data_IF_840682402418
#
_entry.id   IF_840682402418
#
_cell.length_a   1.000
_cell.length_b   1.000
_cell.length_c   1.000
_cell.angle_alpha   90.00
_cell.angle_beta   90.00
_cell.angle_gamma   90.00
#
_symmetry.space_group_name_H-M   'P 1'
#
loop_
_entity.id
_entity.type
_entity.pdbx_description
1 polymer ?
#
# COMPACT_ATOMS: atom_id res chain seq x y z
N UNK A 1 8.62 17.35 -18.71
CA UNK A 1 10.44 17.58 -17.97
C UNK A 1 10.19 18.75 -18.10
N UNK A 2 11.39 19.38 -19.59
CA UNK A 2 12.00 20.60 -19.93
C UNK A 2 10.99 21.79 -19.55
N UNK A 3 9.41 21.53 -20.25
CA UNK A 3 8.40 22.22 -20.27
C UNK A 3 8.14 22.62 -18.72
N UNK A 4 8.24 21.67 -17.61
CA UNK A 4 7.64 22.11 -16.46
C UNK A 4 8.94 22.44 -15.78
N UNK A 5 10.03 22.07 -15.88
CA UNK A 5 11.04 23.07 -14.84
C UNK A 5 11.07 24.06 -15.74
N UNK A 6 11.05 25.00 -16.47
CA UNK A 6 10.77 26.08 -17.36
C UNK A 6 9.70 26.83 -16.52
N UNK A 7 8.94 26.47 -16.31
CA UNK A 7 7.38 26.93 -15.49
C UNK A 7 7.87 27.10 -14.04
N UNK A 8 7.87 26.18 -13.61
CA UNK A 8 8.32 25.94 -11.84
C UNK A 8 9.33 25.04 -11.80
N UNK A 9 10.19 25.18 -11.60
CA UNK A 9 11.25 23.93 -11.47
C UNK A 9 10.54 23.16 -9.75
N UNK A 10 10.64 24.07 -8.73
CA UNK A 10 9.65 23.23 -7.50
C UNK A 10 8.93 24.78 -6.52
N UNK A 11 7.70 24.42 -6.06
CA UNK A 11 7.00 24.26 -4.86
C UNK A 11 6.91 23.47 -4.06
N UNK A 12 6.97 23.72 -2.49
CA UNK A 12 6.27 23.06 -1.66
C UNK A 12 4.58 22.80 -1.54
N UNK A 13 3.79 22.07 -1.14
CA UNK A 13 2.20 21.77 -1.46
C UNK A 13 2.03 21.57 0.61
N UNK A 14 2.81 22.05 1.22
CA UNK A 14 2.12 22.65 2.48
C UNK A 14 1.39 23.63 2.48
N UNK A 15 0.64 23.57 3.57
CA UNK A 15 -0.68 24.91 3.80
C UNK A 15 -1.05 25.47 2.55
N UNK A 16 -2.45 23.93 2.15
CA UNK A 16 -2.83 24.65 1.21
C UNK A 16 -2.72 25.22 -0.54
N UNK A 17 -1.30 24.89 -0.60
CA UNK A 17 -0.29 25.57 -1.36
C UNK A 17 -0.80 23.88 -2.39
N UNK A 18 -0.90 24.19 -4.04
CA UNK A 18 -0.55 23.39 -4.87
C UNK A 18 0.23 23.91 -6.43
N UNK A 19 0.16 23.32 -7.48
CA UNK A 19 0.25 23.65 -8.79
C UNK A 19 -0.34 22.69 -9.62
N UNK A 20 -0.80 22.93 -10.80
CA UNK A 20 -1.76 22.01 -11.78
C UNK A 20 -1.49 20.69 -12.14
N UNK A 21 0.07 20.46 -11.63
CA UNK A 21 0.67 19.08 -12.55
C UNK A 21 0.65 18.16 -11.16
N UNK A 22 0.42 18.12 -9.74
CA UNK A 22 -0.23 17.64 -9.06
C UNK A 22 -1.37 17.31 -8.78
N UNK A 23 -2.07 18.72 -8.96
CA UNK A 23 -3.89 18.47 -8.71
C UNK A 23 -4.68 17.61 -10.02
N UNK A 24 -3.74 18.08 -11.16
CA UNK A 24 -4.29 16.93 -12.11
C UNK A 24 -3.39 15.36 -12.55
N UNK A 25 -2.20 15.62 -11.75
CA UNK A 25 -2.21 13.49 -11.61
C UNK A 25 -2.92 13.11 -10.50
N UNK A 26 -3.20 13.84 -9.41
CA UNK A 26 -3.92 13.37 -8.58
C UNK A 26 -5.86 13.29 -9.14
N UNK A 27 -6.18 13.78 -9.63
CA UNK A 27 -7.14 13.63 -10.45
C UNK A 27 -7.44 12.21 -11.13
N UNK A 28 -6.52 12.10 -12.14
CA UNK A 28 -5.93 11.11 -13.10
C UNK A 28 -5.98 9.65 -11.95
N UNK A 29 -4.87 9.76 -11.28
CA UNK A 29 -5.51 8.29 -10.42
C UNK A 29 -6.37 8.28 -9.30
N UNK A 30 -7.12 9.32 -9.39
CA UNK A 30 -8.30 8.91 -8.43
C UNK A 30 -9.61 8.29 -10.25
N UNK A 31 -9.35 8.46 -11.21
CA UNK A 31 -9.83 8.26 -12.06
C UNK A 31 -9.76 6.89 -11.93
N UNK A 32 -8.79 6.94 -12.16
CA UNK A 32 -8.06 5.26 -12.98
C UNK A 32 -7.84 4.03 -11.97
N UNK A 33 -8.31 4.63 -11.00
CA UNK A 33 -8.02 3.49 -8.85
C UNK A 33 -9.04 2.94 -9.18
N UNK A 34 -8.75 1.65 -9.07
CA UNK A 34 -9.42 0.15 -9.17
C UNK A 34 -10.61 0.00 -8.00
N UNK A 35 -10.84 1.13 -6.91
CA UNK A 35 -11.27 1.39 -6.17
C UNK A 35 -11.76 2.83 -5.95
N UNK A 36 -12.84 3.08 -5.47
CA UNK A 36 -12.93 4.51 -4.97
C UNK A 36 -11.87 5.04 -3.90
N UNK A 37 -11.07 6.10 -4.70
CA UNK A 37 -10.23 6.76 -4.29
C UNK A 37 -10.78 8.49 -3.99
N UNK A 38 -10.90 9.28 -2.65
CA UNK A 38 -10.96 10.02 -2.63
C UNK A 38 -10.41 11.10 -2.64
N UNK A 39 -9.15 11.08 -2.15
CA UNK A 39 -7.42 11.92 -2.13
C UNK A 39 -6.53 11.18 -2.37
N UNK A 40 -5.19 12.16 -3.21
CA UNK A 40 -3.71 11.04 -3.15
C UNK A 40 -3.12 11.82 -2.06
N UNK A 41 -2.43 11.09 -1.69
CA UNK A 41 -1.27 11.35 -1.43
C UNK A 41 0.40 11.33 -1.98
N UNK A 42 0.86 12.06 -2.04
CA UNK A 42 2.37 11.49 -2.39
C UNK A 42 3.70 12.07 -1.88
N UNK A 43 4.56 10.77 -2.91
CA UNK A 43 5.72 10.48 -1.80
C UNK A 43 6.75 10.39 -2.94
N UNK A 44 8.05 10.27 -2.55
CA UNK A 44 9.04 10.49 -3.68
C UNK A 44 9.29 8.13 -3.81
N UNK A 45 8.91 7.72 -3.49
CA UNK A 45 9.20 6.09 -3.56
C UNK A 45 8.17 5.53 -2.39
N UNK A 46 8.27 4.25 -3.07
CA UNK A 46 7.52 2.76 -2.47
C UNK A 46 7.38 2.67 -0.79
N UNK A 47 8.90 2.89 -0.96
CA UNK A 47 8.65 3.24 0.88
C UNK A 47 8.10 4.10 1.88
N UNK A 48 8.52 5.50 1.22
CA UNK A 48 7.89 6.33 2.08
C UNK A 48 6.26 6.35 1.63
N UNK A 49 5.97 5.54 0.61
CA UNK A 49 4.26 5.21 0.53
C UNK A 49 3.66 4.76 1.46
N UNK A 50 4.47 3.58 1.84
CA UNK A 50 4.37 2.59 2.39
C UNK A 50 4.16 3.04 4.07
N UNK A 51 5.30 3.92 4.22
CA UNK A 51 5.33 4.50 5.65
C UNK A 51 4.37 5.30 6.10
N UNK A 52 3.88 6.48 4.98
CA UNK A 52 2.37 7.09 4.74
C UNK A 52 1.37 5.80 5.28
N UNK A 53 1.70 4.96 4.74
CA UNK A 53 0.22 4.29 5.23
C UNK A 53 -0.02 3.42 6.52
N UNK A 54 1.19 3.05 6.77
CA UNK A 54 1.34 3.15 8.73
C UNK A 54 1.04 3.78 9.15
N UNK A 55 1.27 5.47 9.16
CA UNK A 55 0.70 6.52 10.04
C UNK A 55 -0.43 6.73 9.56
N UNK A 56 -1.39 6.64 8.74
CA UNK A 56 -2.39 6.45 8.16
C UNK A 56 -3.48 5.64 8.57
N UNK A 57 -3.38 4.68 8.70
CA UNK A 57 -3.69 3.42 9.28
C UNK A 57 -3.71 3.43 10.79
N UNK A 58 -2.66 3.94 11.62
CA UNK A 58 -2.90 4.34 13.32
C UNK A 58 -3.60 5.50 13.15
N UNK A 59 -3.66 6.54 12.74
CA UNK A 59 -4.27 7.78 12.87
C UNK A 59 -5.60 7.50 12.47
N UNK A 60 -6.04 6.84 11.85
CA UNK A 60 -7.32 6.58 11.30
C UNK A 60 -8.12 5.52 12.68
N UNK A 61 -7.56 4.80 13.06
CA UNK A 61 -7.77 4.54 13.78
C UNK A 61 -7.54 4.57 15.57
N UNK A 62 -6.91 5.67 15.38
CA UNK A 62 -7.16 6.86 16.71
C UNK A 62 -8.52 7.57 16.30
N UNK A 63 -8.76 7.51 15.49
CA UNK A 63 -9.84 8.98 15.08
C UNK A 63 -11.24 8.08 15.26
N UNK A 64 -11.57 6.90 15.20
CA UNK A 64 -12.83 6.22 15.48
C UNK A 64 -12.45 5.72 16.78
N UNK A 65 -11.40 6.05 17.32
CA UNK A 65 -11.76 5.60 18.89
C UNK A 65 -10.96 4.12 19.82
N UNK A 66 -10.08 3.28 18.77
CA UNK A 66 -9.49 2.23 18.78
C UNK A 66 -8.32 2.58 18.86
N UNK A 67 -7.64 2.95 19.49
CA UNK A 67 -6.46 3.01 20.27
C UNK A 67 -5.43 1.85 20.50
N UNK A 68 -6.06 1.09 20.80
CA UNK A 68 -5.11 -0.37 20.49
C UNK A 68 -4.89 -1.32 19.22
N UNK A 69 -5.75 -0.95 18.04
CA UNK A 69 -6.08 -1.30 16.69
C UNK A 69 -4.70 -0.84 15.45
N UNK A 70 -3.59 -1.36 15.89
CA UNK A 70 -2.48 -0.82 15.37
C UNK A 70 -1.75 -1.59 14.76
N UNK A 71 -1.97 -3.41 14.68
CA UNK A 71 -0.78 -4.36 14.25
C UNK A 71 -0.96 -4.27 12.95
N UNK A 72 -0.17 -4.98 12.04
CA UNK A 72 -0.08 -4.90 10.67
C UNK A 72 0.07 -5.80 10.29
N UNK A 73 -0.35 -6.95 9.65
CA UNK A 73 0.14 -8.23 8.95
C UNK A 73 0.23 -7.70 8.13
N UNK A 74 1.44 -8.36 7.13
CA UNK A 74 2.02 -8.65 6.27
C UNK A 74 2.54 -10.21 6.03
N UNK A 75 3.36 -10.68 5.21
CA UNK A 75 3.25 -11.94 4.70
C UNK A 75 4.88 -12.08 4.24
N UNK A 76 5.45 -13.52 4.99
CA UNK A 76 6.64 -14.22 4.40
C UNK A 76 7.11 -13.99 2.85
N UNK A 77 8.30 -13.36 2.89
CA UNK A 77 8.81 -13.11 1.40
C UNK A 77 7.79 -11.57 0.67
N UNK A 78 6.95 -10.84 1.39
CA UNK A 78 6.60 -10.08 0.89
C UNK A 78 7.80 -9.12 0.50
N UNK A 79 7.97 -7.61 -0.07
CA UNK A 79 8.62 -6.80 0.02
C UNK A 79 8.24 -5.40 -0.25
N UNK A 80 8.13 -4.91 0.78
CA UNK A 80 6.95 -3.18 0.85
C UNK A 80 8.08 -2.02 0.77
N UNK A 81 9.50 -2.46 0.88
CA UNK A 81 10.09 -1.05 0.76
C UNK A 81 11.37 -1.32 2.13
N UNK A 82 12.26 -0.01 2.26
CA UNK A 82 13.36 -0.34 3.36
C UNK A 82 13.48 1.10 4.22
N UNK A 83 12.52 1.98 4.71
CA UNK A 83 12.52 2.61 5.63
C UNK A 83 12.49 1.75 6.85
N UNK A 84 13.00 2.06 8.42
CA UNK A 84 12.57 1.30 9.43
C UNK A 84 11.07 0.63 9.19
N UNK A 85 10.06 1.07 9.40
CA UNK A 85 9.06 0.40 9.12
C UNK A 85 8.65 -0.52 7.86
N UNK A 86 8.71 -0.05 6.79
CA UNK A 86 8.39 -0.79 5.60
C UNK A 86 9.46 -2.06 5.36
N UNK A 87 10.76 -1.90 5.97
CA UNK A 87 11.94 -2.60 6.31
C UNK A 87 10.83 -3.79 6.68
N UNK A 88 10.42 -3.40 8.12
CA UNK A 88 9.49 -4.43 8.93
C UNK A 88 8.29 -5.13 8.10
N UNK A 89 8.03 -4.30 7.35
CA UNK A 89 6.86 -5.15 6.72
C UNK A 89 7.25 -6.28 5.70
N UNK A 90 8.24 -5.92 5.27
CA UNK A 90 9.28 -6.97 4.24
C UNK A 90 9.46 -7.88 4.58
N UNK A 91 8.47 -8.95 4.23
CA UNK A 91 9.03 -10.78 4.85
C UNK A 91 10.43 -11.04 4.23
N UNK A 92 11.50 -10.44 3.88
CA UNK A 92 12.63 -11.00 3.51
C UNK A 92 13.95 -10.81 4.63
N UNK A 93 14.71 -11.76 5.30
CA UNK A 93 15.24 -11.60 6.28
C UNK A 93 16.77 -10.96 5.89
N UNK A 94 17.29 -10.87 4.41
CA UNK A 94 18.32 -10.04 3.65
C UNK A 94 18.14 -8.14 4.40
N UNK A 95 16.24 -8.12 4.70
CA UNK A 95 16.25 -6.81 5.10
C UNK A 95 15.71 -6.66 5.91
N UNK A 96 16.17 -7.10 7.26
CA UNK A 96 15.97 -7.43 8.66
C UNK A 96 17.49 -7.61 9.62
N UNK A 97 18.46 -8.40 9.02
CA UNK A 97 19.66 -8.56 9.39
C UNK A 97 20.57 -7.72 10.05
N UNK A 98 21.22 -7.57 11.06
CA UNK A 98 21.59 -6.05 11.27
C UNK A 98 20.90 -5.18 11.60
N UNK A 99 19.64 -4.86 11.58
CA UNK A 99 18.89 -3.59 11.32
C UNK A 99 17.72 -3.76 12.70
N UNK A 100 18.02 -4.81 13.46
CA UNK A 100 16.79 -4.72 14.37
C UNK A 100 15.14 -4.84 14.38
N UNK A 101 15.08 -5.86 13.23
CA UNK A 101 13.96 -5.50 12.61
C UNK A 101 12.87 -7.18 12.49
N UNK A 102 11.96 -7.26 12.40
CA UNK A 102 11.23 -6.26 12.66
C UNK A 102 10.86 -5.83 13.71
N UNK A 103 10.23 -4.50 13.41
CA UNK A 103 9.80 -3.51 14.92
C UNK A 103 8.10 -3.97 15.67
N UNK A 104 8.21 -3.56 16.49
CA UNK A 104 6.61 -3.72 17.10
C UNK A 104 5.77 -3.49 16.10
N UNK A 105 4.46 -4.55 16.64
CA UNK A 105 3.22 -4.58 15.84
C UNK A 105 3.41 -4.76 14.29
N UNK A 106 4.53 -5.12 13.96
CA UNK A 106 4.33 -5.94 12.47
C UNK A 106 4.83 -7.27 12.63
N UNK A 107 3.67 -8.17 11.85
CA UNK A 107 3.86 -9.12 12.34
C UNK A 107 3.52 -10.30 10.42
N UNK A 108 3.75 -11.73 10.36
CA UNK A 108 4.26 -11.98 8.92
C UNK A 108 3.29 -13.33 8.92
N UNK A 109 2.40 -13.58 8.19
CA UNK A 109 1.44 -14.39 7.97
C UNK A 109 1.78 -15.40 6.87
N UNK A 110 2.12 -16.67 6.40
CA UNK A 110 2.05 -17.63 5.77
C UNK A 110 2.56 -16.92 3.89
N UNK A 111 3.40 -17.38 3.57
CA UNK A 111 3.87 -17.13 2.27
C UNK A 111 2.74 -17.73 0.73
N UNK A 112 2.08 -17.22 0.20
CA UNK A 112 1.57 -17.78 -0.85
C UNK A 112 2.35 -18.58 -1.93
N UNK A 113 3.15 -19.33 -1.78
CA UNK A 113 3.80 -19.55 -2.47
C UNK A 113 3.78 -21.46 -2.50
N UNK A 114 2.96 -21.99 -3.73
CA UNK A 114 2.23 -23.65 -3.86
C UNK A 114 3.62 -24.37 -4.21
N UNK A 115 4.12 -24.17 -5.09
CA UNK A 115 5.22 -25.15 -5.99
C UNK A 115 6.14 -25.30 -4.45
N UNK A 116 6.35 -24.19 -3.47
CA UNK A 116 7.45 -24.08 -2.26
C UNK A 116 6.84 -25.15 -1.14
N UNK A 117 5.27 -24.46 -0.51
CA UNK A 117 5.26 -24.76 0.44
C UNK A 117 3.90 -24.95 0.99
N UNK A 118 3.44 -25.95 -0.62
CA UNK A 118 2.22 -26.70 -0.12
C UNK A 118 2.76 -28.01 0.29
N UNK A 119 1.73 -28.55 1.04
CA UNK A 119 1.87 -30.14 1.32
C UNK A 119 1.66 -31.38 0.05
N UNK A 120 2.27 -32.24 0.70
CA UNK A 120 2.33 -33.38 -0.57
C UNK A 120 0.54 -34.03 -0.99
N UNK A 121 0.18 -34.03 -2.14
CA UNK A 121 -1.34 -33.80 -3.15
C UNK A 121 -1.68 -32.80 -2.61
N UNK A 122 -1.47 -31.69 -1.81
CA UNK A 122 -2.39 -30.33 -1.63
C UNK A 122 -2.76 -29.65 -2.78
N UNK A 123 -3.55 -29.38 -3.47
CA UNK A 123 -3.85 -28.56 -4.47
C UNK A 123 -4.36 -27.34 -4.02
N UNK A 124 -3.76 -26.49 -5.36
CA UNK A 124 -3.74 -24.35 -4.96
C UNK A 124 -4.95 -24.10 -4.42
N UNK A 125 -6.15 -24.51 -4.43
CA UNK A 125 -7.46 -24.37 -3.92
C UNK A 125 -7.07 -24.68 -2.30
N UNK A 126 -7.08 -25.42 -1.67
CA UNK A 126 -6.92 -26.39 -0.42
C UNK A 126 -5.35 -25.65 0.26
N UNK A 127 -4.11 -25.18 -0.17
CA UNK A 127 -3.46 -24.66 -0.18
C UNK A 127 -3.92 -23.11 0.58
N UNK A 128 -5.00 -22.38 -0.87
CA UNK A 128 -5.19 -21.02 -0.19
C UNK A 128 -6.09 -21.35 0.88
N UNK A 129 -6.64 -22.39 1.33
CA UNK A 129 -7.70 -22.68 2.44
C UNK A 129 -6.43 -22.32 3.56
N UNK A 130 -6.24 -23.28 4.08
CA UNK A 130 -4.75 -23.61 4.46
C UNK A 130 -4.46 -22.23 4.94
N UNK A 131 -3.65 -21.05 4.15
CA UNK A 131 -3.13 -20.20 4.60
C UNK A 131 -4.36 -18.80 4.72
N UNK A 132 -5.66 -18.52 4.52
CA UNK A 132 -6.64 -17.78 5.24
C UNK A 132 -6.43 -18.40 6.36
N UNK A 133 -7.26 -19.60 6.98
CA UNK A 133 -7.25 -20.27 7.96
C UNK A 133 -5.89 -19.95 8.67
N UNK A 134 -4.57 -20.21 8.37
CA UNK A 134 -3.36 -19.39 9.22
C UNK A 134 -3.38 -17.72 9.35
N UNK A 135 -4.11 -17.16 8.59
CA UNK A 135 -4.30 -15.83 8.66
C UNK A 135 -5.66 -15.41 9.91
N UNK A 136 -6.68 -16.14 10.00
CA UNK A 136 -7.48 -16.32 11.02
C UNK A 136 -6.95 -16.45 12.77
N UNK A 137 -6.03 -17.29 12.16
CA UNK A 137 -5.58 -18.09 13.42
C UNK A 137 -4.58 -16.76 13.89
N UNK A 138 -4.02 -16.33 13.37
CA UNK A 138 -3.05 -15.53 14.02
C UNK A 138 -3.81 -13.96 14.25
N UNK A 139 -4.65 -13.64 13.53
CA UNK A 139 -5.72 -12.57 13.96
C UNK A 139 -6.77 -12.70 15.51
N UNK A 140 -6.48 -13.92 14.99
CA UNK A 140 -7.24 -14.59 16.57
C UNK A 140 -6.42 -14.21 18.07
N UNK A 141 -5.25 -15.21 17.61
CA UNK A 141 -3.94 -14.95 18.83
C UNK A 141 -3.84 -13.73 19.14
N UNK A 142 -3.50 -12.58 18.17
CA UNK A 142 -3.37 -11.28 18.34
C UNK A 142 -4.56 -10.44 19.15
N UNK A 143 -5.35 -10.92 19.09
CA UNK A 143 -6.84 -10.13 19.12
C UNK A 143 -7.11 -9.22 18.01
N UNK A 144 -8.42 -9.60 17.57
CA UNK A 144 -9.04 -9.08 16.17
C UNK A 144 -9.07 -7.22 16.73
N UNK A 145 -9.36 -6.96 17.91
CA UNK A 145 -9.12 -5.67 17.87
C UNK A 145 -8.13 -4.77 18.37
N UNK A 146 -6.84 -5.35 17.67
CA UNK A 146 -5.32 -4.97 18.01
C UNK A 146 -5.12 -5.07 16.50
N UNK A 147 -5.59 -5.41 15.06
CA UNK A 147 -5.19 -5.80 13.94
C UNK A 147 -5.57 -4.70 13.24
N UNK A 148 -4.78 -4.18 12.64
CA UNK A 148 -5.50 -2.58 11.49
C UNK A 148 -5.55 -2.91 10.44
N UNK A 149 -4.51 -3.31 9.76
CA UNK A 149 -4.38 -3.81 8.65
C UNK A 149 -3.50 -4.77 8.13
N UNK A 150 -4.30 -5.18 6.86
CA UNK A 150 -3.52 -6.17 6.12
C UNK A 150 -2.52 -5.95 4.77
N UNK A 151 -1.56 -5.94 4.30
CA UNK A 151 -0.98 -5.18 3.69
C UNK A 151 -0.02 -6.14 2.49
N UNK A 152 -0.40 -6.54 0.97
CA UNK A 152 -0.10 -7.46 0.23
C UNK A 152 0.04 -6.68 -1.13
N UNK A 153 0.68 -7.54 -1.85
CA UNK A 153 1.32 -7.71 -3.51
C UNK A 153 0.28 -8.49 -4.27
N UNK A 154 -0.32 -7.73 -5.32
CA UNK A 154 -0.90 -9.05 -5.93
C UNK A 154 -0.03 -10.05 -6.41
N UNK A 155 0.87 -9.94 -6.75
CA UNK A 155 2.33 -10.72 -6.97
C UNK A 155 3.23 -10.09 -6.70
N UNK A 156 3.70 -11.38 -5.67
CA UNK A 156 5.11 -10.97 -5.13
C UNK A 156 6.16 -10.77 -5.54
N UNK A 157 6.69 -9.22 -6.09
CA UNK A 157 8.08 -9.46 -6.82
C UNK A 157 9.37 -9.62 -6.59
N UNK A 158 10.18 -8.90 -5.21
CA UNK A 158 11.29 -9.38 -4.64
C UNK A 158 11.21 -10.35 -4.19
N UNK A 159 10.18 -11.11 -3.75
CA UNK A 159 9.61 -12.45 -2.86
C UNK A 159 9.95 -13.69 -3.55
N UNK A 160 10.55 -13.44 -5.11
CA UNK A 160 10.49 -14.54 -6.30
C UNK A 160 9.83 -14.88 -7.29
N UNK A 161 8.95 -13.54 -7.53
CA UNK A 161 7.63 -13.24 -8.83
C UNK A 161 6.95 -15.05 -8.32
N UNK A 162 6.45 -14.82 -7.29
CA UNK A 162 5.42 -15.71 -6.98
C UNK A 162 3.86 -14.60 -6.70
N UNK A 163 3.55 -15.89 -8.13
CA UNK A 163 1.89 -15.82 -8.30
C UNK A 163 0.94 -16.31 -7.30
N UNK A 164 -0.18 -16.09 -6.69
CA UNK A 164 -1.15 -16.42 -5.61
C UNK A 164 -1.60 -17.14 -6.16
N UNK A 165 -2.46 -18.50 -5.82
CA UNK A 165 -3.34 -19.61 -6.01
C UNK A 165 -4.45 -18.28 -6.17
N UNK A 166 -5.84 -18.94 -7.27
CA UNK A 166 -6.58 -17.91 -8.05
C UNK A 166 -7.53 -18.04 -6.73
N UNK A 167 -7.99 -18.53 -6.02
CA UNK A 167 -8.42 -17.90 -4.82
C UNK A 167 -8.13 -17.41 -3.73
N UNK A 168 -6.52 -17.49 -3.64
CA UNK A 168 -6.07 -16.67 -2.54
C UNK A 168 -7.09 -15.23 -1.80
N UNK A 169 -7.23 -14.49 -2.76
CA UNK A 169 -7.15 -13.13 -2.36
C UNK A 169 -8.72 -13.09 -2.35
N UNK A 170 -9.55 -13.95 -3.06
CA UNK A 170 -11.04 -14.44 -1.89
C UNK A 170 -10.88 -14.45 -0.74
N UNK A 171 -10.83 -15.69 -0.37
CA UNK A 171 -10.79 -16.18 1.30
C UNK A 171 -9.88 -15.27 1.88
N UNK A 172 -8.98 -14.60 1.87
CA UNK A 172 -7.89 -13.79 2.56
C UNK A 172 -8.79 -12.71 2.98
N UNK A 173 -9.88 -11.79 2.18
CA UNK A 173 -11.02 -11.04 2.15
C UNK A 173 -12.15 -11.29 2.81
N UNK A 174 -12.36 -12.50 2.83
CA UNK A 174 -13.47 -12.88 3.43
C UNK A 174 -12.74 -13.14 5.38
N UNK A 175 -11.92 -13.09 5.68
CA UNK A 175 -10.89 -13.09 6.59
C UNK A 175 -10.89 -11.85 7.43
N UNK A 176 -9.93 -11.20 6.25
CA UNK A 176 -10.05 -8.97 6.71
C UNK A 176 -11.59 -8.78 6.93
N UNK A 177 -12.43 -8.94 6.70
CA UNK A 177 -13.80 -8.62 6.64
C UNK A 177 -14.26 -8.65 7.63
N UNK A 178 -14.49 -10.08 8.20
CA UNK A 178 -14.54 -10.32 9.58
C UNK A 178 -14.18 -9.79 10.70
N UNK A 179 -13.32 -8.92 10.75
CA UNK A 179 -12.57 -8.34 11.75
C UNK A 179 -12.50 -6.65 11.64
N UNK A 180 -13.20 -6.36 10.55
CA UNK A 180 -12.73 -4.70 10.25
C UNK A 180 -11.55 -4.82 10.11
N UNK A 181 -10.29 -5.23 9.43
CA UNK A 181 -9.16 -5.29 9.42
C UNK A 181 -8.90 -4.51 7.99
N UNK A 182 -8.58 -3.38 7.52
CA UNK A 182 -8.20 -2.72 6.19
C UNK A 182 -6.93 -3.52 5.24
N UNK A 183 -7.08 -3.59 4.05
CA UNK A 183 -6.96 -4.01 3.20
C UNK A 183 -5.69 -3.51 2.38
N UNK A 184 -4.48 -3.05 2.51
CA UNK A 184 -3.56 -2.56 1.66
C UNK A 184 -3.02 -3.13 0.62
N UNK A 185 -3.32 -2.54 -0.73
CA UNK A 185 -2.82 -3.37 -2.24
C UNK A 185 -1.39 -2.36 -2.38
N UNK A 186 -0.51 -3.14 -2.10
CA UNK A 186 1.27 -2.79 -2.35
C UNK A 186 1.35 -3.02 -4.15
N UNK A 187 1.08 -2.06 -5.05
CA UNK A 187 0.93 -1.66 -6.51
C UNK A 187 2.38 -1.39 -6.83
N UNK A 188 3.28 -1.00 -5.93
CA UNK A 188 4.70 -0.70 -6.45
C UNK A 188 5.10 -1.63 -7.69
N UNK A 189 5.20 -2.59 -7.65
CA UNK A 189 5.49 -3.11 -8.87
C UNK A 189 3.95 -3.58 -9.83
N UNK A 190 2.76 -3.82 -9.20
CA UNK A 190 1.34 -4.50 -10.63
C UNK A 190 0.60 -3.59 -10.80
N UNK A 191 1.20 -2.10 -10.22
CA UNK A 191 0.21 -1.33 -11.18
C UNK A 191 0.64 -0.93 -12.52
N UNK A 192 -0.10 0.06 -12.86
CA UNK A 192 0.51 0.10 -14.61
C UNK A 192 0.52 -0.41 -15.68
N UNK A 193 0.07 -1.92 -15.70
CA UNK A 193 -0.54 -2.45 -17.00
C UNK A 193 0.38 -4.01 -16.46
N UNK A 194 1.09 -4.05 -15.66
CA UNK A 194 1.93 -5.24 -15.75
C UNK A 194 2.00 -6.68 -15.61
N UNK A 195 0.30 -6.97 -14.66
CA UNK A 195 -0.03 -8.04 -14.60
C UNK A 195 -1.14 -8.12 -15.76
N UNK A 196 -1.23 -7.23 -16.95
CA UNK A 196 -2.26 -7.34 -17.85
C UNK A 196 -3.59 -6.38 -17.65
N UNK A 197 -3.97 -6.28 -16.41
CA UNK A 197 -4.87 -5.05 -16.14
C UNK A 197 -4.12 -3.77 -15.59
N UNK A 198 -4.54 -2.42 -15.55
CA UNK A 198 -4.68 -1.64 -15.23
C UNK A 198 -3.57 -1.74 -13.70
N UNK A 199 -4.30 -2.40 -12.84
CA UNK A 199 -3.77 -2.58 -11.71
C UNK A 199 -4.05 -4.27 -11.34
N UNK A 200 -2.90 -5.03 -10.82
CA UNK A 200 -2.61 -6.04 -10.14
C UNK A 200 -4.24 -6.70 -9.42
N UNK A 201 -4.81 -5.88 -8.59
CA UNK A 201 -5.83 -6.07 -8.13
C UNK A 201 -6.72 -6.33 -8.97
N UNK A 202 -6.97 -5.79 -9.70
CA UNK A 202 -8.14 -6.22 -11.09
C UNK A 202 -7.82 -6.75 -11.80
N UNK A 203 -6.65 -7.85 -11.71
CA UNK A 203 -6.63 -9.11 -12.13
C UNK A 203 -6.39 -9.96 -11.33
N UNK A 204 -6.37 -10.13 -10.05
CA UNK A 204 -6.57 -11.11 -8.60
C UNK A 204 -8.02 -10.70 -7.96
N UNK A 205 -9.16 -10.12 -8.21
CA UNK A 205 -10.19 -9.62 -8.22
C UNK A 205 -10.34 -8.99 -6.44
N UNK A 206 -8.89 -8.81 -6.27
CA UNK A 206 -8.66 -7.52 -4.90
C UNK A 206 -9.75 -6.52 -4.85
N UNK A 207 -10.25 -6.60 -3.93
CA UNK A 207 -10.77 -5.00 -3.27
C UNK A 207 -10.73 -4.26 -1.89
N UNK A 208 -8.84 -3.89 -2.54
CA UNK A 208 -8.91 -3.01 -1.08
C UNK A 208 -9.29 -1.65 -0.51
N UNK A 209 -9.28 -1.31 0.26
CA UNK A 209 -9.15 -0.30 1.20
C UNK A 209 -8.20 1.10 0.61
N UNK A 210 -7.27 1.06 0.55
CA UNK A 210 -6.38 1.81 -0.16
C UNK A 210 -5.05 0.72 -0.54
N UNK A 211 -4.13 1.57 -2.40
CA UNK A 211 -3.44 1.01 -2.90
C UNK A 211 -2.03 2.04 -2.36
N UNK A 212 -1.10 1.13 -2.85
CA UNK A 212 0.85 1.96 -2.68
C UNK A 212 1.17 2.15 -4.27
N UNK A 213 1.41 3.15 -5.33
CA UNK A 213 2.10 3.00 -6.33
C UNK A 213 3.17 3.44 -6.00
N UNK A 214 3.88 3.30 -6.57
CA UNK A 214 5.28 4.03 -7.35
C UNK A 214 5.82 3.47 -8.65
N UNK A 215 7.44 3.23 -8.60
CA UNK A 215 8.30 3.26 -10.29
C UNK A 215 7.53 3.17 -11.28
N UNK A 216 6.70 2.19 -12.12
CA UNK A 216 6.08 2.65 -13.49
C UNK A 216 5.19 3.72 -13.45
N UNK A 217 4.65 4.54 -12.33
CA UNK A 217 4.05 5.42 -12.25
C UNK A 217 4.87 6.57 -12.49
N UNK A 218 6.07 6.48 -13.15
CA UNK A 218 7.02 7.71 -13.58
C UNK A 218 7.53 7.26 -15.19
N UNK A 219 7.32 5.20 -15.51
CA UNK A 219 8.59 4.58 -15.93
C UNK A 219 9.95 5.08 -15.04
N UNK A 220 10.20 5.16 -14.22
CA UNK A 220 11.30 5.70 -13.39
C UNK A 220 12.06 7.07 -13.70
N UNK A 221 11.41 7.70 -14.60
CA UNK A 221 11.86 8.62 -15.50
C UNK A 221 12.22 9.85 -13.96
N UNK A 222 11.61 9.46 -13.11
CA UNK A 222 11.98 10.96 -12.12
C UNK A 222 10.91 9.67 -10.93
N UNK A 223 11.45 10.05 -9.99
CA UNK A 223 10.70 9.86 -7.92
C UNK A 223 9.53 10.17 -7.94
N UNK A 224 8.41 9.15 -7.52
CA UNK A 224 7.32 9.51 -7.54
C UNK A 224 7.01 8.13 -7.08
N UNK A 225 6.08 8.11 -5.71
CA UNK A 225 5.33 7.55 -5.02
C UNK A 225 3.69 8.11 -4.48
N UNK A 226 3.15 7.38 -4.54
CA UNK A 226 1.48 7.72 -3.89
C UNK A 226 0.86 6.70 -3.52
N UNK A 227 -0.49 7.01 -2.40
CA UNK A 227 -1.27 6.46 -1.85
C UNK A 227 -2.58 6.53 -2.46
N UNK A 228 -3.60 5.87 -2.76
CA UNK A 228 -5.22 6.17 -2.23
C UNK A 228 -5.36 6.24 -1.21
N UNK A 229 -6.21 7.28 -1.02
CA UNK A 229 -7.18 7.88 0.32
C UNK A 229 -8.89 7.73 0.29
N UNK A 230 -9.93 6.69 0.84
CA UNK A 230 -10.92 6.52 0.35
C UNK A 230 -11.77 7.59 1.34
N UNK A 231 -12.81 7.90 0.95
CA UNK A 231 -13.59 9.44 1.67
C UNK A 231 -13.46 9.40 2.90
N UNK A 232 -14.01 7.73 3.63
CA UNK A 232 -14.33 7.50 4.51
C UNK A 232 -12.88 7.62 5.91
N UNK A 233 -12.02 7.17 5.29
CA UNK A 233 -10.47 7.52 5.66
C UNK A 233 -10.07 8.95 5.61
N UNK A 234 -10.59 9.74 4.75
CA UNK A 234 -10.49 10.87 4.55
C UNK A 234 -11.04 12.19 5.78
N UNK A 235 -12.79 11.51 6.33
CA UNK A 235 -13.16 12.16 6.94
C UNK A 235 -13.09 11.99 8.68
N UNK A 236 -12.81 10.42 8.58
CA UNK A 236 -11.99 10.40 10.03
C UNK A 236 -10.91 11.21 10.18
N UNK A 237 -9.94 11.81 9.08
CA UNK A 237 -8.77 12.09 9.27
C UNK A 237 -9.06 13.56 9.50
N UNK A 238 -10.22 13.98 8.73
CA UNK A 238 -10.40 15.59 9.28
C UNK A 238 -10.78 15.77 10.53
N UNK A 239 -11.41 15.01 11.22
CA UNK A 239 -12.05 15.01 12.38
C UNK A 239 -10.97 15.11 13.54
N UNK A 240 -9.92 14.02 13.45
CA UNK A 240 -9.27 13.87 14.70
C UNK A 240 -8.08 15.13 14.14
N UNK A 241 -7.73 15.36 12.82
CA UNK A 241 -7.20 17.09 12.66
C UNK A 241 -7.92 18.08 13.06
N UNK A 242 -8.95 18.66 13.50
CA UNK A 242 -9.60 19.16 14.56
C UNK A 242 -9.90 19.48 15.34
N UNK A 243 -9.42 17.85 15.84
CA UNK A 243 -9.08 17.53 17.63
C UNK A 243 -7.71 17.96 18.21
N UNK A 244 -6.97 17.44 17.08
CA UNK A 244 -5.23 17.59 17.46
C UNK A 244 -4.42 19.15 16.94
N UNK A 245 -5.52 19.36 15.98
CA UNK A 245 -5.06 20.77 15.35
C UNK A 245 -4.41 20.52 14.22
N UNK A 246 -3.22 19.77 13.76
CA UNK A 246 -3.10 19.51 12.31
C UNK A 246 -2.51 17.92 11.93
N UNK A 247 -2.91 17.88 11.12
CA UNK A 247 -2.35 16.57 10.42
C UNK A 247 -0.58 16.75 10.29
N UNK A 248 -0.15 15.88 10.91
CA UNK A 248 1.79 16.38 11.15
C UNK A 248 2.23 15.66 10.05
N UNK A 249 1.73 15.47 8.64
CA UNK A 249 2.68 14.50 7.76
C UNK A 249 2.72 15.53 6.41
N UNK A 250 3.83 14.54 5.93
CA UNK A 250 4.26 15.50 4.65
C UNK A 250 6.10 15.51 4.39
N UNK A 251 6.29 15.51 3.36
CA UNK A 251 7.70 15.34 2.67
C UNK A 251 7.71 16.77 1.81
N UNK A 252 8.95 17.00 1.95
CA UNK A 252 9.40 18.49 1.15
C UNK A 252 8.99 18.41 -0.13
N UNK A 253 9.54 17.25 -0.90
CA UNK A 253 9.53 16.72 -2.83
C UNK A 253 7.68 15.71 -2.40
N UNK A 254 6.83 16.12 -1.78
CA UNK A 254 5.39 15.10 -1.65
C UNK A 254 4.91 16.25 -3.48
N UNK A 255 4.13 15.57 -4.36
CA UNK A 255 4.24 16.05 -5.43
C UNK A 255 4.74 16.89 -5.98
N UNK A 256 5.88 16.74 -6.48
CA UNK A 256 7.28 17.44 -6.91
C UNK A 256 6.40 17.77 -8.28
N UNK A 257 6.96 19.20 -8.89
CA UNK A 257 6.27 19.87 -10.57
C UNK A 257 6.82 18.70 -11.05
N UNK A 258 8.27 18.33 -11.61
CA UNK A 258 8.83 17.65 -12.34
C UNK A 258 8.06 16.55 -12.09
N UNK A 259 8.00 15.48 -10.95
CA UNK A 259 8.18 14.25 -11.11
C UNK A 259 6.32 13.89 -11.32
N UNK A 260 5.38 14.68 -10.99
CA UNK A 260 4.28 14.77 -11.21
C UNK A 260 4.09 15.02 -12.81
N UNK A 261 4.23 16.22 -13.29
CA UNK A 261 4.57 16.18 -15.27
C UNK A 261 4.58 14.92 -15.61
N UNK A 262 5.63 14.29 -15.05
CA UNK A 262 6.78 13.05 -15.97
C UNK A 262 5.09 11.71 -15.81
N UNK A 263 4.85 12.32 -14.32
CA UNK A 263 3.92 10.62 -14.59
C UNK A 263 2.48 10.95 -14.59
N UNK A 264 1.66 12.15 -15.33
CA UNK A 264 0.79 12.16 -16.18
C UNK A 264 1.32 12.02 -17.77
N UNK A 265 2.24 12.41 -17.89
CA UNK A 265 2.20 12.25 -19.13
C UNK A 265 2.89 10.52 -19.47
N UNK A 266 3.34 9.91 -18.50
CA UNK A 266 3.72 8.37 -18.42
C UNK A 266 2.66 7.78 -18.73
N UNK A 267 1.13 7.92 -17.78
CA UNK A 267 0.34 7.89 -17.65
C UNK A 267 -1.05 7.77 -19.17
N UNK A 268 -0.65 8.76 -19.93
CA UNK A 268 -1.19 9.13 -21.05
C UNK A 268 -0.28 8.26 -21.88
N UNK A 269 0.53 7.75 -22.02
CA UNK A 269 1.34 6.82 -23.12
C UNK A 269 0.69 5.47 -22.64
N UNK A 270 0.56 5.03 -21.52
CA UNK A 270 0.10 3.47 -21.47
C UNK A 270 -1.59 3.37 -22.03
#
# INVERSE_FOLDING_TARGET
AREQLSKLSFTHIFGGKSHDSAIALAEKLKEISPVPASKIFFSCSGSEANDTQIKLVWYYNNARGLPEKKKIISRQRGYHGVTIATASLTGLPANHADFDLPIDRILHTGCPHHYRLAEEGESEDEFATRLASELDELIQQEGPDTVAAFIAEPVMGAGGVVVPPESYFGKIQDVLNKYDILFIADEVICGFGRTGEMFGSQTFGMKPDTITVAKALTSAYAPLGAITVSEDVYQAMLDESRKIGVFGHGYTYSGHPLSTAIGLKTLEIY
#
